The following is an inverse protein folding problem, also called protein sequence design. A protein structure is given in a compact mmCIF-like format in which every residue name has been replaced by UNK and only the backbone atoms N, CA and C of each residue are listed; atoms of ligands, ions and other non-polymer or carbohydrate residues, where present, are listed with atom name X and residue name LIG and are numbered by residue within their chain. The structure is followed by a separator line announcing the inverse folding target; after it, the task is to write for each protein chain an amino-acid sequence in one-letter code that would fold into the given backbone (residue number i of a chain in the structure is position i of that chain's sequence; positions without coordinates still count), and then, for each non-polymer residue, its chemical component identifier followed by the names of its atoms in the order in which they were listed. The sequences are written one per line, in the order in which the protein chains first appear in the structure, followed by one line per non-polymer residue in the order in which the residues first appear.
data_IF_300122865266
#
_entry.id   IF_300122865266
#
_cell.length_a   1.000
_cell.length_b   1.000
_cell.length_c   1.000
_cell.angle_alpha   90.00
_cell.angle_beta   90.00
_cell.angle_gamma   90.00
#
_symmetry.space_group_name_H-M   'P 1'
#
loop_
_entity.id
_entity.type
_entity.pdbx_description
1 polymer ?
#
# COMPACT_ATOMS: atom_id res chain seq x y z
N UNK A 1 11.90 -12.98 3.01
CA UNK A 1 10.82 -11.54 3.44
C UNK A 1 9.40 -11.49 3.73
N UNK A 2 8.74 -12.04 3.11
CA UNK A 2 6.70 -12.27 3.03
C UNK A 2 6.79 -13.18 4.60
N UNK A 3 7.39 -13.69 5.03
CA UNK A 3 6.93 -14.19 6.36
C UNK A 3 6.97 -13.27 7.41
N UNK A 4 8.40 -12.43 7.72
CA UNK A 4 8.30 -11.81 8.30
C UNK A 4 7.06 -10.71 7.93
N UNK A 5 6.82 -9.57 6.67
CA UNK A 5 5.63 -9.08 6.85
C UNK A 5 4.46 -9.55 7.25
N UNK A 6 4.19 -10.84 6.42
CA UNK A 6 3.36 -11.59 7.43
C UNK A 6 3.04 -11.47 8.89
N UNK A 7 4.13 -11.39 9.83
CA UNK A 7 3.84 -11.84 11.38
C UNK A 7 4.28 -10.05 11.80
N UNK A 8 4.36 -9.09 10.86
CA UNK A 8 4.27 -7.59 11.53
C UNK A 8 5.77 -7.43 12.15
N UNK A 9 6.70 -8.34 11.83
CA UNK A 9 8.12 -7.61 11.72
C UNK A 9 9.43 -7.52 10.80
N UNK A 10 8.92 -6.45 10.89
CA UNK A 10 8.80 -5.20 9.23
C UNK A 10 10.97 -5.22 9.64
N UNK A 11 11.10 -4.76 11.00
CA UNK A 11 12.60 -4.71 10.74
C UNK A 11 13.33 -5.93 10.21
N UNK A 12 12.90 -6.78 10.64
CA UNK A 12 13.68 -8.06 10.39
C UNK A 12 13.25 -8.18 9.24
N UNK A 13 12.00 -8.17 8.45
CA UNK A 13 11.40 -8.27 6.87
C UNK A 13 13.04 -7.29 5.98
N UNK A 14 12.72 -6.39 6.71
CA UNK A 14 13.90 -4.97 6.10
C UNK A 14 15.65 -5.68 6.01
N UNK A 15 15.57 -6.21 7.40
CA UNK A 15 17.17 -6.94 7.07
C UNK A 15 17.77 -8.12 6.52
N UNK A 16 16.59 -8.89 6.49
CA UNK A 16 16.74 -10.06 5.09
C UNK A 16 16.57 -9.75 3.62
N UNK A 17 15.73 -8.49 3.54
CA UNK A 17 15.68 -7.99 2.61
C UNK A 17 16.81 -7.12 1.67
N UNK A 18 17.61 -6.78 2.94
CA UNK A 18 19.15 -6.19 2.64
C UNK A 18 19.84 -7.07 2.33
N UNK A 19 19.57 -8.09 2.99
CA UNK A 19 20.79 -9.51 2.72
C UNK A 19 20.70 -10.14 0.94
N UNK A 20 19.22 -10.58 0.54
CA UNK A 20 18.58 -10.96 -0.69
C UNK A 20 19.42 -9.56 -1.70
N UNK A 21 19.23 -8.83 -1.32
CA UNK A 21 19.63 -7.57 -2.42
C UNK A 21 21.31 -7.30 -2.61
N UNK A 22 22.15 -7.48 -1.59
CA UNK A 22 23.72 -7.66 -1.68
C UNK A 22 23.52 -8.97 -2.52
N UNK A 23 23.09 -10.20 -2.00
CA UNK A 23 23.39 -11.34 -2.85
C UNK A 23 22.93 -11.39 -4.15
N UNK A 24 21.60 -10.71 -4.80
CA UNK A 24 21.51 -10.33 -6.31
C UNK A 24 22.07 -9.46 -6.76
N UNK A 25 22.64 -7.98 -6.17
CA UNK A 25 23.79 -7.72 -6.53
C UNK A 25 24.93 -8.49 -6.93
N UNK A 26 25.80 -9.23 -6.07
CA UNK A 26 26.80 -9.49 -6.26
C UNK A 26 26.32 -10.67 -7.77
N UNK A 27 25.37 -11.18 -7.82
CA UNK A 27 24.89 -11.96 -9.06
C UNK A 27 24.98 -11.02 -10.29
N UNK A 28 25.00 -9.56 -9.74
CA UNK A 28 24.66 -8.68 -11.33
C UNK A 28 23.69 -8.52 -11.43
N UNK A 29 22.11 -9.08 -11.06
CA UNK A 29 20.90 -9.41 -11.43
C UNK A 29 20.78 -7.83 -11.54
N UNK A 30 21.14 -6.44 -10.74
CA UNK A 30 20.61 -5.19 -11.27
C UNK A 30 21.40 -4.69 -12.68
N UNK A 31 21.81 -5.40 -12.88
CA UNK A 31 22.59 -4.97 -14.75
C UNK A 31 22.33 -6.06 -15.61
N UNK A 32 22.06 -5.98 -17.10
CA UNK A 32 21.41 -6.20 -18.23
C UNK A 32 22.98 -6.39 -18.83
N UNK A 33 23.96 -6.01 -18.51
CA UNK A 33 25.61 -5.66 -19.26
C UNK A 33 25.99 -6.85 -18.61
N UNK A 34 25.80 -7.24 -17.25
CA UNK A 34 26.65 -8.18 -16.40
C UNK A 34 26.52 -9.71 -16.98
N UNK A 35 25.53 -9.80 -17.71
CA UNK A 35 24.38 -10.77 -18.09
C UNK A 35 25.26 -12.19 -18.96
N UNK A 36 26.18 -11.79 -19.25
CA UNK A 36 27.10 -13.00 -20.18
C UNK A 36 26.22 -13.26 -20.95
N UNK A 37 26.78 -14.66 -21.18
CA UNK A 37 25.33 -15.81 -22.87
C UNK A 37 24.49 -16.25 -21.65
N UNK A 38 23.65 -15.55 -20.82
CA UNK A 38 22.30 -16.24 -20.30
C UNK A 38 21.29 -16.60 -21.28
N UNK A 39 20.78 -17.37 -21.16
CA UNK A 39 19.20 -18.05 -21.79
C UNK A 39 18.25 -17.05 -21.64
N UNK A 40 17.35 -16.75 -22.81
CA UNK A 40 16.29 -15.87 -22.25
C UNK A 40 15.56 -16.00 -21.60
N UNK A 41 15.46 -17.05 -20.76
CA UNK A 41 14.59 -17.61 -19.39
C UNK A 41 15.00 -17.30 -18.38
N UNK A 42 16.77 -17.52 -17.95
CA UNK A 42 17.07 -17.00 -17.23
C UNK A 42 17.68 -15.59 -17.03
N UNK A 43 17.40 -14.78 -18.08
CA UNK A 43 17.68 -12.81 -18.02
C UNK A 43 16.09 -12.61 -17.59
N UNK A 44 14.88 -13.28 -18.11
CA UNK A 44 13.38 -12.94 -18.05
C UNK A 44 13.86 -13.16 -15.55
N UNK A 45 14.17 -14.16 -15.61
CA UNK A 45 13.80 -14.78 -14.15
C UNK A 45 14.93 -13.87 -12.67
N UNK A 46 16.36 -13.10 -13.75
CA UNK A 46 16.43 -12.57 -13.06
C UNK A 46 15.93 -10.82 -13.12
N UNK A 47 15.61 -10.45 -13.55
CA UNK A 47 14.06 -9.31 -13.84
C UNK A 47 13.09 -9.31 -13.29
N UNK A 48 12.49 -10.73 -13.05
CA UNK A 48 11.92 -10.76 -12.43
C UNK A 48 11.99 -10.51 -10.47
N UNK A 49 13.18 -11.62 -10.19
CA UNK A 49 13.53 -10.90 -8.88
C UNK A 49 14.29 -9.80 -8.97
N UNK A 50 15.00 -9.02 -9.87
CA UNK A 50 15.33 -7.86 -9.29
C UNK A 50 13.71 -6.91 -9.03
N UNK A 51 13.17 -6.99 -9.95
CA UNK A 51 11.80 -6.35 -9.66
C UNK A 51 11.14 -6.50 -8.35
N UNK A 52 10.63 -7.77 -8.22
CA UNK A 52 9.97 -7.40 -6.83
C UNK A 52 11.33 -7.09 -5.45
N UNK A 53 12.65 -6.72 -5.55
CA UNK A 53 13.43 -6.38 -4.65
C UNK A 53 13.13 -5.39 -4.61
N UNK A 54 13.13 -4.85 -5.82
CA UNK A 54 13.58 -2.95 -6.10
C UNK A 54 12.14 -2.55 -5.41
N UNK A 55 10.84 -3.03 -5.84
CA UNK A 55 9.40 -2.71 -5.33
C UNK A 55 9.42 -2.96 -3.77
N UNK A 56 10.12 -3.94 -3.17
CA UNK A 56 10.07 -4.21 -1.63
C UNK A 56 10.60 -3.51 -1.03
N UNK A 57 11.78 -2.92 -1.78
CA UNK A 57 13.04 -2.31 -1.45
C UNK A 57 11.65 -0.73 -0.77
N UNK A 58 11.50 0.08 -1.76
CA UNK A 58 10.84 1.13 -1.57
C UNK A 58 9.43 0.94 -0.75
N UNK A 59 8.81 -0.25 -0.68
CA UNK A 59 7.77 -0.29 -0.07
C UNK A 59 7.98 -0.49 1.56
N UNK A 60 9.23 -1.11 2.11
CA UNK A 60 9.76 -1.23 3.39
C UNK A 60 10.24 -0.14 3.72
N UNK A 61 10.95 0.57 3.13
CA UNK A 61 11.87 1.57 3.28
C UNK A 61 11.06 2.74 3.61
N UNK A 62 9.70 3.54 2.60
CA UNK A 62 8.23 3.55 2.95
C UNK A 62 8.19 4.37 4.18
N UNK A 63 7.54 2.63 4.75
CA UNK A 63 6.98 1.89 6.02
C UNK A 63 7.60 2.27 6.64
N UNK A 64 9.15 1.88 7.13
CA UNK A 64 10.05 2.47 8.28
C UNK A 64 10.73 3.50 7.85
N UNK A 65 9.78 4.40 7.24
CA UNK A 65 10.58 5.93 7.15
C UNK A 65 12.23 5.67 7.00
N UNK A 66 12.81 4.81 6.47
CA UNK A 66 14.20 4.53 6.14
C UNK A 66 14.69 4.67 4.79
N UNK A 67 15.66 5.06 4.59
CA UNK A 67 16.45 5.42 3.06
C UNK A 67 16.41 4.00 2.13
N UNK A 68 16.23 3.78 1.75
CA UNK A 68 16.03 2.66 0.27
C UNK A 68 17.38 2.06 0.34
N UNK A 69 17.62 0.58 0.31
CA UNK A 69 19.10 -0.13 0.28
C UNK A 69 19.93 -0.30 -1.39
N UNK A 70 18.69 0.08 -2.20
CA UNK A 70 19.34 0.33 -3.98
C UNK A 70 19.58 1.71 -4.12
N UNK A 71 20.41 1.77 -4.70
CA UNK A 71 20.35 3.33 -5.36
C UNK A 71 20.33 2.68 -6.61
N UNK A 72 19.34 3.50 -7.07
CA UNK A 72 18.93 3.62 -8.61
C UNK A 72 19.47 4.29 -9.54
N UNK A 73 20.68 4.98 -9.24
CA UNK A 73 21.53 5.27 -10.39
C UNK A 73 22.47 4.65 -10.48
N UNK A 74 22.94 3.01 -10.29
CA UNK A 74 23.22 2.39 -10.88
C UNK A 74 22.78 1.01 -10.94
N UNK A 75 21.36 1.02 -11.70
CA UNK A 75 20.56 0.10 -12.16
C UNK A 75 20.33 0.54 -13.98
N UNK A 76 20.76 -0.61 -14.54
CA UNK A 76 20.07 -0.83 -15.88
C UNK A 76 19.27 -1.82 -16.45
N UNK A 77 18.68 -2.39 -15.45
CA UNK A 77 18.04 -4.00 -15.31
C UNK A 77 16.39 -3.23 -16.06
N UNK A 78 16.09 -3.79 -16.52
CA UNK A 78 14.64 -3.38 -17.63
C UNK A 78 13.73 -4.47 -17.02
N UNK A 79 12.35 -3.84 -16.69
CA UNK A 79 11.25 -4.49 -16.30
C UNK A 79 10.58 -5.79 -17.16
N UNK A 80 10.77 -6.82 -16.38
CA UNK A 80 10.25 -8.22 -16.68
C UNK A 80 9.33 -8.03 -18.06
N UNK A 81 9.12 -9.17 -19.06
CA UNK A 81 8.32 -9.22 -20.26
C UNK A 81 7.09 -9.74 -20.14
N UNK A 82 7.11 -10.43 -18.94
CA UNK A 82 5.87 -11.08 -18.42
C UNK A 82 5.36 -12.29 -19.64
N UNK A 83 6.48 -12.74 -20.08
CA UNK A 83 5.45 -13.78 -21.67
C UNK A 83 6.03 -15.28 -21.57
N UNK A 84 6.93 -15.58 -20.34
CA UNK A 84 6.60 -17.30 -19.97
C UNK A 84 5.98 -17.82 -19.88
N UNK A 85 4.92 -17.05 -19.35
CA UNK A 85 3.73 -17.96 -19.30
C UNK A 85 3.03 -18.44 -20.37
N UNK A 86 2.84 -17.62 -21.19
CA UNK A 86 2.27 -18.25 -22.42
C UNK A 86 0.56 -17.48 -22.04
N UNK A 87 0.71 -16.93 -20.89
CA UNK A 87 -1.29 -16.50 -21.20
C UNK A 87 -1.18 -14.75 -20.04
N UNK A 88 -2.22 -14.12 -20.63
CA UNK A 88 -2.08 -13.38 -19.65
C UNK A 88 -3.50 -12.91 -18.47
N UNK A 89 -3.35 -12.29 -17.72
CA UNK A 89 -2.35 -11.78 -17.18
C UNK A 89 -1.45 -13.25 -16.50
N UNK A 90 -0.52 -12.25 -16.70
CA UNK A 90 1.03 -13.16 -16.06
C UNK A 90 0.39 -12.70 -14.56
N UNK A 91 1.19 -13.74 -13.52
CA UNK A 91 1.30 -13.90 -12.20
C UNK A 91 1.99 -12.81 -11.20
N UNK A 92 2.83 -12.52 -12.08
CA UNK A 92 3.75 -10.92 -11.87
C UNK A 92 3.52 -9.65 -11.94
N UNK A 93 2.09 -9.63 -12.90
CA UNK A 93 2.07 -8.40 -13.36
C UNK A 93 1.83 -7.35 -12.62
N UNK A 94 0.80 -7.73 -11.52
CA UNK A 94 0.48 -6.55 -10.30
C UNK A 94 1.92 -6.04 -9.98
N UNK A 95 3.21 -6.50 -9.30
CA UNK A 95 4.19 -6.75 -9.05
C UNK A 95 4.91 -5.46 -10.05
N UNK A 96 4.86 -5.84 -11.40
CA UNK A 96 5.89 -4.80 -12.65
C UNK A 96 4.83 -3.34 -12.70
N UNK A 97 3.45 -3.73 -12.34
CA UNK A 97 2.65 -2.35 -12.46
C UNK A 97 3.08 -1.82 -11.46
N UNK A 98 3.34 -1.89 -10.15
CA UNK A 98 3.62 -1.23 -9.07
C UNK A 98 5.38 -0.88 -9.31
N UNK A 99 6.06 -1.74 -9.30
CA UNK A 99 7.47 -1.50 -9.85
C UNK A 99 7.12 0.06 -11.26
N UNK A 100 6.75 0.38 -11.74
CA UNK A 100 6.38 1.19 -12.68
C UNK A 100 6.26 2.28 -11.92
N UNK A 101 5.18 2.18 -11.35
CA UNK A 101 4.86 3.34 -11.02
C UNK A 101 5.38 4.07 -9.61
N UNK A 102 6.45 2.71 -8.64
CA UNK A 102 7.51 3.54 -7.41
C UNK A 102 8.62 4.04 -8.66
N UNK A 103 9.20 3.85 -9.53
CA UNK A 103 9.94 4.02 -10.40
C UNK A 103 9.54 5.54 -10.42
N UNK A 104 8.53 5.97 -11.48
CA UNK A 104 8.30 7.19 -11.52
C UNK A 104 7.87 8.03 -10.37
N UNK A 105 6.96 7.97 -9.72
CA UNK A 105 7.33 8.64 -8.21
C UNK A 105 9.33 8.86 -7.46
N UNK A 106 9.79 7.78 -7.23
CA UNK A 106 10.93 7.78 -6.55
C UNK A 106 11.58 9.19 -7.15
N UNK A 107 11.83 8.93 -8.55
CA UNK A 107 12.73 9.63 -9.87
C UNK A 107 12.13 11.09 -9.30
N UNK A 108 11.10 11.27 -9.42
CA UNK A 108 10.80 13.02 -9.00
C UNK A 108 10.26 13.40 -7.39
N UNK A 109 10.37 12.68 -6.26
CA UNK A 109 10.12 12.93 -4.93
C UNK A 109 10.82 12.39 -3.99
N UNK A 110 11.22 11.32 -4.15
CA UNK A 110 12.40 10.06 -3.39
C UNK A 110 10.77 9.24 -2.46
N UNK A 111 10.89 9.45 -1.56
CA UNK A 111 10.02 8.76 -0.34
C UNK A 111 8.69 9.04 -0.30
N UNK A 112 7.83 9.14 0.43
CA UNK A 112 6.00 9.53 0.46
C UNK A 112 6.84 10.69 1.80
N UNK A 113 7.68 10.18 2.43
CA UNK A 113 7.79 11.34 3.59
C UNK A 113 8.57 12.36 3.09
N UNK A 114 9.17 12.67 2.42
CA UNK A 114 10.05 13.89 1.55
C UNK A 114 8.93 14.31 1.00
N UNK A 115 7.63 14.42 0.54
CA UNK A 115 6.58 14.54 -0.33
C UNK A 115 6.09 15.67 0.91
N UNK A 116 6.16 17.05 0.94
CA UNK A 116 5.92 17.55 2.06
C UNK A 116 4.84 19.23 1.73
N UNK A 117 5.54 19.38 0.47
CA UNK A 117 4.43 20.35 -0.52
C UNK A 117 3.19 20.11 -0.81
N UNK A 118 2.74 21.60 -0.71
CA UNK A 118 1.01 21.28 -1.14
C UNK A 118 0.84 20.66 -2.97
N UNK A 119 2.26 21.67 -3.95
CA UNK A 119 1.98 21.56 -5.29
C UNK A 119 2.41 19.66 -5.37
N UNK A 120 3.65 19.43 -4.28
CA UNK A 120 4.17 18.22 -4.88
C UNK A 120 3.31 17.02 -4.54
N UNK A 121 2.28 17.19 -3.27
CA UNK A 121 1.25 16.02 -2.94
C UNK A 121 -0.10 16.19 -3.76
N UNK A 122 -0.01 17.20 -4.69
CA UNK A 122 -1.18 17.02 -5.46
C UNK A 122 -0.70 16.26 -6.91
N UNK A 123 0.66 16.81 -7.13
CA UNK A 123 1.54 16.05 -8.09
C UNK A 123 1.69 14.72 -8.41
N UNK A 124 1.90 14.31 -6.39
CA UNK A 124 2.21 12.68 -6.17
C UNK A 124 0.62 12.40 -6.83
N UNK A 125 -0.09 12.72 -6.48
CA UNK A 125 -1.80 11.93 -6.18
C UNK A 125 -2.54 11.94 -8.08
N UNK A 126 -1.77 13.01 -8.24
CA UNK A 126 -2.27 12.86 -9.97
C UNK A 126 -1.36 11.59 -10.66
N UNK A 127 0.11 11.08 -10.47
CA UNK A 127 0.84 10.08 -11.10
C UNK A 127 -0.04 9.11 -10.65
N UNK A 128 -0.26 8.58 -9.09
CA UNK A 128 -0.82 7.54 -8.98
C UNK A 128 -2.17 7.08 -9.33
N UNK A 129 -3.09 8.38 -9.31
CA UNK A 129 -4.43 8.17 -10.49
C UNK A 129 -4.47 8.14 -11.51
N UNK A 130 -3.69 8.79 -12.40
CA UNK A 130 -3.27 8.32 -13.97
C UNK A 130 -2.89 6.81 -14.29
N UNK A 131 -2.02 6.28 -12.87
CA UNK A 131 -1.47 4.78 -13.07
C UNK A 131 -2.93 3.40 -12.43
N UNK A 132 -3.59 4.17 -11.60
CA UNK A 132 -5.28 3.62 -11.41
C UNK A 132 -5.78 3.56 -12.47
N UNK A 133 -6.20 4.09 -13.37
CA UNK A 133 -6.75 4.49 -14.75
C UNK A 133 -6.07 3.77 -15.79
N UNK A 134 -5.39 3.42 -15.42
CA UNK A 134 -4.23 2.26 -16.43
C UNK A 134 -3.98 1.17 -16.51
N UNK A 135 -5.08 0.55 -15.38
CA UNK A 135 -4.44 -0.65 -14.53
C UNK A 135 -5.83 -1.88 -16.16
N UNK A 136 -5.31 -2.67 -16.40
CA UNK A 136 -5.40 -3.89 -17.26
C UNK A 136 -7.03 -4.24 -16.56
N UNK A 137 -8.18 -4.52 -17.97
CA UNK A 137 -9.39 -4.82 -17.52
C UNK A 137 -9.46 -5.90 -16.44
N UNK A 138 -8.75 -6.77 -16.31
CA UNK A 138 -8.92 -8.02 -14.67
C UNK A 138 -8.27 -7.03 -13.44
N UNK A 139 -7.81 -5.76 -13.79
CA UNK A 139 -7.53 -5.25 -12.88
C UNK A 139 -8.32 -3.40 -12.55
N UNK A 140 -9.47 -3.50 -13.14
CA UNK A 140 -9.80 -2.27 -13.40
C UNK A 140 -10.05 -2.34 -12.34
N UNK A 141 -10.42 -0.85 -11.24
CA UNK A 141 -11.04 0.04 -10.25
C UNK A 141 -12.86 -0.04 -10.52
N UNK A 142 -13.06 0.15 -11.68
CA UNK A 142 -14.47 -0.60 -11.93
C UNK A 142 -15.17 -1.27 -12.90
N UNK A 143 -15.99 -1.95 -12.54
CA UNK A 143 -16.53 -3.61 -13.16
C UNK A 143 -15.41 -4.31 -13.57
N UNK A 144 -14.33 -5.00 -12.77
CA UNK A 144 -13.24 -5.57 -13.21
C UNK A 144 -13.87 -7.24 -14.32
N UNK A 145 -12.91 -7.23 -15.20
CA UNK A 145 -13.12 -8.35 -16.20
C UNK A 145 -12.80 -9.64 -15.19
N UNK A 146 -13.58 -10.65 -14.87
CA UNK A 146 -13.72 -11.48 -13.68
C UNK A 146 -13.74 -13.16 -14.52
N UNK A 147 -14.02 -13.40 -15.24
CA UNK A 147 -14.02 -14.43 -16.39
C UNK A 147 -13.24 -15.71 -16.42
N UNK A 148 -11.87 -15.35 -15.91
CA UNK A 148 -10.65 -15.65 -15.51
C UNK A 148 -10.88 -16.57 -14.14
N UNK A 149 -11.24 -15.77 -13.11
CA UNK A 149 -11.29 -16.07 -11.88
C UNK A 149 -11.38 -17.53 -11.24
N UNK A 150 -12.09 -17.81 -11.71
CA UNK A 150 -12.16 -19.25 -11.35
C UNK A 150 -11.40 -20.61 -12.02
N UNK A 151 -10.44 -19.85 -12.96
CA UNK A 151 -9.53 -20.61 -13.85
C UNK A 151 -8.07 -20.11 -12.67
N UNK A 152 -7.72 -18.82 -12.56
CA UNK A 152 -6.92 -18.72 -12.04
C UNK A 152 -6.91 -17.25 -10.76
N UNK A 153 -7.85 -18.34 -9.28
CA UNK A 153 -8.41 -17.69 -8.53
C UNK A 153 -7.05 -16.47 -7.84
N UNK A 154 -5.67 -16.70 -7.92
CA UNK A 154 -4.79 -15.85 -7.71
C UNK A 154 -5.11 -14.43 -8.07
N UNK A 155 -5.82 -14.29 -9.47
CA UNK A 155 -6.17 -12.61 -10.10
C UNK A 155 -6.64 -12.10 -8.83
N UNK A 156 -7.87 -12.57 -8.48
CA UNK A 156 -8.91 -11.98 -7.35
C UNK A 156 -8.03 -11.82 -6.13
N UNK A 157 -6.67 -12.00 -5.71
CA UNK A 157 -6.09 -12.00 -4.75
C UNK A 157 -5.11 -10.42 -5.09
N UNK A 158 -4.53 -10.71 -6.47
CA UNK A 158 -4.02 -9.77 -6.82
C UNK A 158 -4.79 -8.29 -7.28
N UNK A 159 -6.04 -8.56 -7.56
CA UNK A 159 -6.55 -6.98 -7.45
C UNK A 159 -6.92 -6.73 -6.16
N UNK A 160 -7.40 -7.31 -5.40
CA UNK A 160 -7.47 -6.79 -3.88
C UNK A 160 -6.42 -6.15 -3.40
N UNK A 161 -4.76 -6.83 -3.89
CA UNK A 161 -3.46 -6.20 -3.05
C UNK A 161 -3.30 -5.20 -4.08
N UNK A 162 -4.06 -4.44 -5.32
CA UNK A 162 -3.53 -3.46 -6.20
C UNK A 162 -4.37 -2.28 -5.89
N UNK A 163 -5.81 -2.49 -5.73
CA UNK A 163 -6.42 -1.96 -5.43
C UNK A 163 -6.27 -1.61 -3.75
N UNK A 164 -5.96 -2.20 -2.77
CA UNK A 164 -5.89 -1.39 -1.38
C UNK A 164 -3.94 -1.00 -1.52
N UNK A 165 -3.15 -1.30 -2.53
CA UNK A 165 -1.71 -0.53 -2.49
C UNK A 165 -2.09 0.53 -3.17
N UNK A 166 -2.70 1.13 -4.34
CA UNK A 166 -2.99 2.14 -4.75
C UNK A 166 -3.85 3.09 -3.63
N UNK A 167 -4.48 2.69 -3.25
CA UNK A 167 -5.69 3.52 -1.93
C UNK A 167 -4.01 3.96 -1.15
N UNK A 168 -3.25 3.07 -0.60
CA UNK A 168 -2.71 3.68 0.43
C UNK A 168 -1.50 4.68 -0.15
N UNK A 169 -0.98 4.02 -1.08
CA UNK A 169 0.07 5.27 -1.73
C UNK A 169 -0.50 6.61 -2.10
N UNK A 170 -2.13 6.61 -2.28
CA UNK A 170 -3.06 7.96 -2.58
C UNK A 170 -2.83 8.66 -1.42
N UNK A 171 -2.56 7.88 0.11
CA UNK A 171 -2.53 8.59 1.84
C UNK A 171 -1.49 8.84 2.06
N UNK A 172 -0.09 8.08 1.34
CA UNK A 172 1.21 8.26 2.10
C UNK A 172 1.27 9.74 2.45
N UNK A 173 1.48 10.70 1.49
CA UNK A 173 1.76 12.27 1.39
C UNK A 173 0.75 13.07 2.27
N UNK A 174 -0.74 12.58 2.25
CA UNK A 174 -1.61 13.55 3.08
C UNK A 174 -1.78 12.92 4.42
N UNK A 175 -1.28 11.83 4.96
CA UNK A 175 -1.06 10.98 6.21
C UNK A 175 -0.90 12.54 7.38
N UNK A 176 0.06 12.82 7.35
CA UNK A 176 0.42 14.32 8.28
C UNK A 176 -0.57 15.69 8.02
N UNK A 177 -1.54 15.72 6.96
CA UNK A 177 -2.74 16.74 6.65
C UNK A 177 -3.96 16.00 8.15
N UNK A 178 -4.25 14.87 7.76
CA UNK A 178 -4.99 13.91 8.62
C UNK A 178 -4.45 13.74 9.96
N UNK A 179 -3.75 13.98 10.08
CA UNK A 179 -3.21 13.71 11.95
C UNK A 179 -3.02 15.05 12.92
N UNK A 180 -3.05 16.34 11.97
CA UNK A 180 -2.55 17.69 12.74
C UNK A 180 -4.05 18.46 13.09
N UNK A 181 -4.04 19.35 14.11
CA UNK A 181 -4.96 20.11 14.40
C UNK A 181 -5.33 20.81 12.83
N UNK A 182 -6.63 21.26 12.53
CA UNK A 182 -6.93 21.81 11.47
C UNK A 182 -8.50 22.56 11.94
N UNK A 183 -8.99 23.23 11.37
CA UNK A 183 -10.00 24.31 11.39
C UNK A 183 -10.53 24.73 10.41
N UNK A 184 -11.81 25.27 9.93
CA UNK A 184 -12.40 26.39 8.92
C UNK A 184 -11.63 27.19 8.26
N UNK A 185 -10.55 27.98 9.20
CA UNK A 185 -9.96 29.07 9.13
C UNK A 185 -7.99 28.19 8.62
N UNK A 186 -7.71 27.11 8.71
CA UNK A 186 -7.01 26.66 8.00
C UNK A 186 -6.89 27.08 6.71
N UNK A 187 -5.71 27.32 5.61
CA UNK A 187 -5.56 27.56 4.83
C UNK A 187 -6.54 26.58 3.84
N UNK A 188 -6.96 26.90 2.43
CA UNK A 188 -8.05 26.55 2.04
C UNK A 188 -7.63 24.83 0.96
N UNK A 189 -6.40 25.16 0.82
CA UNK A 189 -5.41 23.93 0.04
C UNK A 189 -5.60 22.88 1.05
N UNK A 190 -4.93 23.26 2.22
CA UNK A 190 -4.75 22.42 3.09
C UNK A 190 -5.86 21.71 3.57
N UNK A 191 -7.18 22.57 3.63
CA UNK A 191 -8.54 21.77 3.76
C UNK A 191 -8.86 20.54 2.70
N UNK A 192 -8.49 21.07 1.46
CA UNK A 192 -8.68 20.04 0.36
C UNK A 192 -8.21 18.99 0.69
N UNK A 193 -6.58 18.75 0.77
CA UNK A 193 -5.71 17.86 0.77
C UNK A 193 -6.68 16.95 2.22
N UNK A 194 -7.18 17.36 3.23
CA UNK A 194 -7.67 16.53 4.25
C UNK A 194 -8.78 15.54 4.06
N UNK A 195 -9.52 17.02 3.01
CA UNK A 195 -11.00 16.11 2.74
C UNK A 195 -10.45 15.47 1.52
N UNK A 196 -9.44 15.62 0.92
CA UNK A 196 -9.22 14.43 -0.31
C UNK A 196 -8.79 13.10 0.40
N UNK A 197 -7.83 13.45 1.55
CA UNK A 197 -7.89 12.06 2.48
C UNK A 197 -8.45 11.28 3.34
N UNK A 198 -9.33 12.09 3.60
CA UNK A 198 -10.57 11.51 4.33
C UNK A 198 -11.29 10.37 3.50
N UNK A 199 -11.76 10.93 2.44
CA UNK A 199 -12.35 10.44 0.68
C UNK A 199 -11.62 8.93 0.82
N UNK A 200 -10.29 9.02 0.51
CA UNK A 200 -9.61 8.06 0.30
C UNK A 200 -9.46 7.25 1.08
N UNK A 201 -9.44 7.34 2.42
CA UNK A 201 -9.70 6.56 3.71
C UNK A 201 -10.35 5.69 4.03
N UNK A 202 -12.04 6.48 3.63
CA UNK A 202 -12.89 5.83 3.41
C UNK A 202 -13.23 4.53 2.52
N UNK A 203 -12.40 5.11 1.26
CA UNK A 203 -12.47 3.96 -0.04
C UNK A 203 -11.57 2.82 -0.21
N UNK A 204 -10.72 3.18 0.96
CA UNK A 204 -9.43 2.24 1.21
C UNK A 204 -10.35 1.20 2.49
N UNK A 205 -10.77 1.64 3.31
CA UNK A 205 -11.67 0.60 4.30
C UNK A 205 -12.56 0.16 3.81
N UNK A 206 -13.32 0.33 2.76
CA UNK A 206 -14.22 -0.07 1.81
C UNK A 206 -13.69 -1.55 1.07
N UNK A 207 -12.34 -0.92 0.78
CA UNK A 207 -11.78 -1.97 -0.24
C UNK A 207 -11.14 -2.85 0.92
N UNK A 208 -10.63 -3.14 1.72
CA UNK A 208 -10.01 -3.50 2.59
C UNK A 208 -10.78 -4.54 3.21
N UNK A 209 -11.84 -4.13 3.68
CA UNK A 209 -13.44 -4.84 4.11
C UNK A 209 -14.15 -5.60 2.95
N UNK A 210 -13.78 -5.76 1.79
CA UNK A 210 -13.85 -6.41 0.56
C UNK A 210 -12.62 -7.75 0.40
N UNK A 211 -11.91 -7.06 0.83
CA UNK A 211 -10.21 -8.29 0.71
C UNK A 211 -10.28 -8.79 2.24
N UNK A 212 -10.39 -8.32 3.40
CA UNK A 212 -10.50 -9.35 4.27
C UNK A 212 -11.95 -10.01 3.97
N UNK A 213 -12.88 -10.10 3.73
CA UNK A 213 -14.20 -11.18 3.23
C UNK A 213 -13.19 -12.27 2.14
N UNK A 214 -12.52 -11.84 1.69
CA UNK A 214 -11.69 -12.84 0.69
C UNK A 214 -10.74 -13.32 1.33
N UNK A 215 -9.91 -13.39 2.41
CA UNK A 215 -9.18 -13.71 2.93
C UNK A 215 -9.28 -14.28 3.77
N UNK A 216 -10.53 -13.99 5.01
CA UNK A 216 -10.81 -14.73 6.25
C UNK A 216 -11.97 -15.70 5.71
N UNK A 217 -12.13 -17.07 6.33
CA UNK A 217 -10.90 -17.36 7.67
C UNK A 217 -9.06 -18.08 7.26
N UNK A 218 -9.35 -18.17 5.75
CA UNK A 218 -8.21 -19.46 5.07
C UNK A 218 -6.97 -18.53 5.43
N UNK A 219 -6.67 -17.35 4.97
CA UNK A 219 -5.53 -16.50 5.12
C UNK A 219 -5.70 -15.36 6.32
N UNK A 220 -6.08 -15.96 7.51
CA UNK A 220 -6.23 -14.69 8.01
C UNK A 220 -4.95 -13.95 8.60
N UNK A 221 -4.02 -15.08 8.20
CA UNK A 221 -2.80 -14.48 8.92
C UNK A 221 -1.91 -13.58 7.54
N UNK A 222 -2.78 -12.94 6.95
CA UNK A 222 -2.37 -11.83 6.04
C UNK A 222 -2.41 -10.63 6.61
N UNK A 223 -1.51 -10.10 7.47
CA UNK A 223 -0.80 -8.97 8.15
C UNK A 223 -1.68 -7.85 7.31
N UNK A 224 -0.97 -8.16 6.35
CA UNK A 224 -0.98 -6.85 5.51
C UNK A 224 -2.30 -5.88 5.43
N UNK A 225 -3.12 -7.17 5.60
CA UNK A 225 -4.90 -6.72 5.28
C UNK A 225 -4.98 -5.81 6.77
N UNK A 226 -4.18 -6.63 7.72
CA UNK A 226 -4.83 -6.21 9.02
C UNK A 226 -4.36 -4.61 9.66
N UNK A 227 -2.35 -4.45 8.89
CA UNK A 227 -2.01 -3.46 9.18
C UNK A 227 -3.09 -2.22 8.25
N UNK A 228 -3.24 -2.00 7.08
CA UNK A 228 -3.79 -1.30 6.74
C UNK A 228 -5.13 -1.08 7.45
N UNK A 229 -5.78 -1.60 8.18
CA UNK A 229 -7.29 -1.51 8.45
C UNK A 229 -7.26 -0.91 10.02
N UNK A 230 -6.12 -1.36 10.87
CA UNK A 230 -5.84 -0.48 11.39
C UNK A 230 -5.10 0.84 11.26
N UNK A 231 -4.14 0.75 10.56
CA UNK A 231 -3.46 2.17 10.60
C UNK A 231 -4.54 3.56 9.40
N UNK A 232 -5.00 3.06 8.39
CA UNK A 232 -6.04 4.04 8.04
C UNK A 232 -7.15 4.30 8.82
N UNK A 233 -7.67 3.57 9.72
CA UNK A 233 -8.89 3.75 10.81
C UNK A 233 -8.34 4.42 11.77
N UNK A 234 -7.02 4.25 12.05
CA UNK A 234 -5.71 5.05 13.46
C UNK A 234 -5.80 6.53 12.53
N UNK A 235 -5.90 6.87 11.67
CA UNK A 235 -5.27 7.94 10.52
C UNK A 235 -7.02 8.61 11.00
N UNK A 236 -7.58 8.11 10.64
CA UNK A 236 -9.52 8.64 10.81
C UNK A 236 -9.52 9.24 11.95
N UNK A 237 -9.63 8.23 13.23
CA UNK A 237 -9.27 8.68 14.63
C UNK A 237 -8.67 10.01 14.82
N UNK A 238 -7.33 9.64 14.38
CA UNK A 238 -6.84 11.26 14.62
C UNK A 238 -7.41 12.14 14.09
N UNK A 239 -7.48 12.80 12.65
CA UNK A 239 -8.34 13.41 12.07
C UNK A 239 -9.53 13.70 12.96
N UNK A 240 -10.23 12.95 13.47
CA UNK A 240 -11.78 13.60 14.31
C UNK A 240 -11.53 13.88 15.65
N UNK A 241 -10.33 13.32 16.23
CA UNK A 241 -9.74 13.89 17.62
C UNK A 241 -9.24 15.59 16.88
N UNK A 242 -8.35 15.77 16.21
CA UNK A 242 -7.77 16.84 15.65
C UNK A 242 -8.60 18.09 15.39
N UNK A 243 -9.82 17.87 14.50
CA UNK A 243 -11.03 18.68 13.85
C UNK A 243 -11.38 19.74 15.31
N UNK A 244 -10.63 20.82 15.47
CA UNK A 244 -10.81 22.08 16.06
C UNK A 244 -12.14 22.38 16.46
N UNK A 245 -12.94 22.92 15.33
CA UNK A 245 -14.36 23.29 14.84
C UNK A 245 -15.55 22.17 14.57
N UNK A 246 -15.65 21.18 15.10
CA UNK A 246 -16.25 20.21 14.12
C UNK A 246 -16.61 20.82 12.53
N UNK A 247 -15.35 20.64 11.58
CA UNK A 247 -15.72 21.04 10.41
C UNK A 247 -15.55 20.00 9.24
N UNK A 248 -14.92 18.93 9.53
CA UNK A 248 -14.45 17.66 9.39
C UNK A 248 -15.62 17.59 8.26
N UNK A 249 -15.82 17.19 7.11
CA UNK A 249 -16.37 16.65 6.09
C UNK A 249 -16.87 15.29 6.55
N UNK A 250 -17.95 14.43 6.23
CA UNK A 250 -18.18 12.83 6.29
C UNK A 250 -18.02 12.48 7.78
N UNK A 251 -18.07 12.99 8.73
CA UNK A 251 -17.33 12.83 10.06
C UNK A 251 -18.56 11.51 10.56
N UNK A 252 -19.72 11.12 10.36
CA UNK A 252 -20.86 10.20 10.59
C UNK A 252 -20.20 8.81 9.47
N UNK A 253 -20.11 8.71 8.53
CA UNK A 253 -19.24 8.35 7.56
C UNK A 253 -17.91 7.87 7.90
N UNK A 254 -17.02 8.39 8.93
CA UNK A 254 -16.01 8.37 9.16
C UNK A 254 -15.72 7.73 10.96
N UNK A 255 -17.03 7.61 11.32
CA UNK A 255 -17.25 6.93 12.81
C UNK A 255 -17.45 5.42 12.18
N UNK A 256 -18.89 5.50 11.80
CA UNK A 256 -19.40 4.30 10.74
C UNK A 256 -18.24 3.07 10.22
N UNK A 257 -17.00 4.03 9.52
CA UNK A 257 -15.89 3.25 9.28
C UNK A 257 -14.78 3.00 10.19
N UNK A 258 -14.94 3.51 11.22
CA UNK A 258 -13.53 3.01 12.57
C UNK A 258 -14.57 2.00 12.71
N UNK A 259 -16.46 2.11 13.46
CA UNK A 259 -16.75 1.08 13.80
C UNK A 259 -16.86 -0.22 13.29
N UNK A 260 -16.74 -0.53 11.88
CA UNK A 260 -16.17 -1.31 10.57
C UNK A 260 -15.07 -2.25 11.33
N UNK A 261 -14.06 -1.09 11.00
CA UNK A 261 -12.58 -1.49 10.81
C UNK A 261 -12.36 -2.27 12.51
N UNK A 262 -12.92 -1.82 13.46
CA UNK A 262 -12.76 -2.09 14.88
C UNK A 262 -13.51 -3.75 14.65
N UNK A 263 -14.68 -3.42 14.26
CA UNK A 263 -15.02 -5.33 13.88
C UNK A 263 -14.83 -6.06 13.44
N UNK A 264 -13.90 -5.58 12.15
CA UNK A 264 -12.96 -6.98 11.65
C UNK A 264 -11.75 -7.54 12.18
N UNK A 265 -11.39 -6.25 12.57
CA UNK A 265 -10.11 -6.40 13.93
C UNK A 265 -10.28 -7.37 15.14
N UNK A 266 -11.90 -6.79 15.56
CA UNK A 266 -12.32 -8.26 16.39
C UNK A 266 -12.52 -9.24 16.11
N UNK A 267 -12.96 -9.89 14.73
CA UNK A 267 -12.86 -11.41 14.28
C UNK A 267 -11.70 -11.90 13.70
N UNK A 268 -10.81 -11.18 14.56
CA UNK A 268 -9.18 -11.67 14.22
C UNK A 268 -8.17 -11.93 15.47
N UNK A 269 -8.87 -11.54 16.43
CA UNK A 269 -8.39 -11.34 17.81
C UNK A 269 -8.29 -12.74 18.23
N UNK A 270 -8.78 -13.36 18.10
CA UNK A 270 -8.42 -15.28 17.89
C UNK A 270 -7.28 -15.78 17.36
N UNK A 271 -6.94 -15.00 16.36
CA UNK A 271 -6.09 -15.47 14.93
C UNK A 271 -4.79 -15.36 15.25
N UNK A 272 -4.61 -13.98 15.98
CA UNK A 272 -3.23 -13.56 16.09
C UNK A 272 -2.66 -12.15 17.30
N UNK A 273 -1.65 -12.41 17.89
CA UNK A 273 -1.51 -12.20 18.84
C UNK A 273 -1.36 -10.11 18.28
N UNK A 274 -1.22 -10.46 17.32
CA UNK A 274 -1.05 -8.57 16.54
C UNK A 274 -2.29 -8.42 16.71
N UNK A 275 -3.02 -8.80 15.95
CA UNK A 275 -4.81 -8.67 16.09
C UNK A 275 -5.19 -8.03 17.04
N UNK A 276 -5.02 -8.64 17.75
CA UNK A 276 -5.77 -8.65 19.75
C UNK A 276 -5.02 -7.30 20.14
N UNK A 277 -3.88 -6.85 19.81
CA UNK A 277 -3.41 -5.54 20.49
C UNK A 277 -3.95 -4.55 19.74
N UNK A 278 -4.18 -4.67 18.24
CA UNK A 278 -4.43 -3.68 17.28
C UNK A 278 -5.60 -2.67 17.31
N UNK A 279 -6.46 -4.32 17.93
CA UNK A 279 -8.27 -4.34 18.38
C UNK A 279 -8.08 -3.36 19.56
N UNK A 280 -7.37 -3.99 20.52
CA UNK A 280 -7.11 -3.40 21.51
C UNK A 280 -6.65 -1.55 21.72
N UNK A 281 -5.63 -1.51 20.94
CA UNK A 281 -5.29 -0.44 20.94
C UNK A 281 -6.12 1.12 19.95
N UNK A 282 -6.87 0.68 19.12
CA UNK A 282 -8.07 1.07 18.12
C UNK A 282 -9.17 1.32 19.06
N UNK A 283 -9.55 0.30 19.43
CA UNK A 283 -11.03 0.85 20.35
C UNK A 283 -10.69 1.83 21.60
N UNK A 284 -9.45 2.13 22.42
CA UNK A 284 -8.97 2.77 23.01
C UNK A 284 -9.08 4.32 22.64
N UNK A 285 -8.48 4.64 21.29
CA UNK A 285 -8.28 5.22 20.37
C UNK A 285 -9.69 6.35 19.75
N UNK A 286 -10.57 5.41 19.73
CA UNK A 286 -11.73 5.28 19.17
C UNK A 286 -12.95 5.80 20.30
N UNK A 287 -12.50 5.74 21.99
CA UNK A 287 -12.79 5.87 22.65
C UNK A 287 -12.72 7.14 23.29
N UNK A 288 -11.89 8.10 22.98
CA UNK A 288 -11.31 9.45 22.72
C UNK A 288 -11.77 10.42 21.69
N UNK A 289 -12.67 9.89 20.98
CA UNK A 289 -13.52 10.64 19.81
C UNK A 289 -14.64 11.46 20.45
N UNK A 290 -14.85 12.40 20.41
CA UNK A 290 -16.33 13.09 20.93
C UNK A 290 -17.44 12.45 20.00
N UNK A 291 -18.10 11.53 20.31
CA UNK A 291 -19.67 10.93 19.59
C UNK A 291 -20.81 12.40 19.67
N UNK A 292 -21.41 12.26 18.81
CA UNK A 292 -23.04 13.27 18.65
C UNK A 292 -23.36 12.60 20.15
N UNK A 293 -23.53 13.15 21.00
CA UNK A 293 -25.04 12.70 21.75
C UNK A 293 -24.09 12.49 23.59
N UNK A 294 -22.49 12.92 23.45
CA UNK A 294 -21.83 12.79 24.55
C UNK A 294 -21.56 13.91 25.32
#
# INVERSE_FOLDING_TARGET
CYWYKSEARFVECWHVLSTAIREAQELGMHKETVSGQLSEFDREMRRRIWCILDTWDWQISALLSRPVLIDRTDIDVSLPSLTLEGYTPSPLQHMKLQSELITQLFNRFGLPKDVSQHGDVRAYQAIVDRWMNAFPSTYAFIDPETSNDASRPWIVLHRHYLHTMAMSMMLDPIRAYLARPMSKQSPPEEVKIRDDGVDYSLRLLDALHGFFGHVYPRDAKFHFVLFCIFDTAAVLCSALMHDQDSSLSKRDDMLVAVDKALSMLKRLNTVTKTARTSYKVLAKIAQNISRPGQ
#
